data_IF_836904546607
#
_entry.id   IF_836904546607
#
_cell.length_a   1.000
_cell.length_b   1.000
_cell.length_c   1.000
_cell.angle_alpha   90.00
_cell.angle_beta   90.00
_cell.angle_gamma   90.00
#
_symmetry.space_group_name_H-M   'P 1'
#
loop_
_entity.id
_entity.type
_entity.pdbx_description
1 polymer ?
#
# COMPACT_ATOMS: atom_id res chain seq x y z
N UNK A 1 -21.44 -8.41 -39.00
CA UNK A 1 -21.58 -9.51 -37.79
C UNK A 1 -20.58 -9.20 -36.46
N UNK A 2 -21.01 -8.73 -35.75
CA UNK A 2 -19.65 -8.36 -34.43
C UNK A 2 -20.06 -9.48 -33.84
N UNK A 3 -18.66 -10.11 -32.93
CA UNK A 3 -19.24 -12.01 -32.67
C UNK A 3 -19.66 -10.84 -31.15
N UNK A 4 -21.02 -11.22 -31.10
CA UNK A 4 -21.54 -11.57 -29.39
C UNK A 4 -20.26 -11.85 -28.55
N UNK A 5 -19.63 -12.21 -28.56
CA UNK A 5 -18.99 -12.85 -27.52
C UNK A 5 -17.27 -12.41 -27.05
N UNK A 6 -17.58 -11.56 -27.50
CA UNK A 6 -16.15 -10.29 -27.83
C UNK A 6 -16.39 -9.42 -26.46
N UNK A 7 -16.29 -9.78 -25.72
CA UNK A 7 -16.18 -9.16 -24.09
C UNK A 7 -14.54 -8.15 -24.22
N UNK A 8 -14.66 -6.81 -24.15
CA UNK A 8 -13.70 -6.02 -24.41
C UNK A 8 -12.64 -5.82 -23.08
N UNK A 9 -12.86 -6.88 -22.14
CA UNK A 9 -12.11 -6.86 -20.73
C UNK A 9 -11.33 -7.58 -20.97
N UNK A 10 -9.64 -7.14 -21.89
CA UNK A 10 -8.26 -8.25 -21.98
C UNK A 10 -8.17 -8.60 -20.46
N UNK A 11 -7.53 -9.42 -20.19
CA UNK A 11 -7.27 -10.29 -18.74
C UNK A 11 -5.94 -9.47 -18.42
N UNK A 12 -5.25 -9.13 -19.77
CA UNK A 12 -4.39 -7.76 -19.53
C UNK A 12 -4.32 -7.14 -19.37
N UNK A 13 -5.49 -6.32 -18.78
CA UNK A 13 -5.72 -4.49 -19.27
C UNK A 13 -6.65 -4.05 -20.29
N UNK A 14 -6.03 -2.67 -20.01
CA UNK A 14 -6.91 -1.86 -21.77
C UNK A 14 -5.63 -1.92 -22.76
N UNK A 15 -5.78 -1.91 -23.64
CA UNK A 15 -4.75 -1.99 -24.97
C UNK A 15 -4.42 -0.67 -24.73
N UNK A 16 -3.03 0.03 -24.09
CA UNK A 16 -2.32 0.72 -24.06
C UNK A 16 -1.18 0.57 -25.29
N UNK A 17 -1.15 0.12 -26.07
CA UNK A 17 0.20 -0.43 -26.90
C UNK A 17 0.24 1.11 -27.76
N UNK A 18 -1.02 1.64 -28.21
CA UNK A 18 -0.55 2.61 -28.85
C UNK A 18 -0.87 4.30 -28.18
N UNK A 19 -0.68 4.29 -27.03
CA UNK A 19 -1.00 5.30 -26.21
C UNK A 19 0.57 6.18 -26.07
N UNK A 20 0.36 7.34 -26.58
CA UNK A 20 1.25 8.03 -26.22
C UNK A 20 1.31 8.65 -24.62
N UNK A 21 2.64 9.40 -24.35
CA UNK A 21 3.11 9.50 -23.21
C UNK A 21 2.30 10.52 -22.57
N UNK A 22 1.41 11.66 -23.77
CA UNK A 22 0.18 12.59 -23.11
C UNK A 22 -0.91 11.82 -22.88
N UNK A 23 -1.55 11.18 -23.75
CA UNK A 23 -2.06 9.79 -23.40
C UNK A 23 -2.30 9.12 -22.13
N UNK A 24 -1.04 8.35 -21.75
CA UNK A 24 -0.58 7.89 -20.29
C UNK A 24 -1.57 9.08 -19.20
N UNK A 25 -0.57 10.43 -19.57
CA UNK A 25 -0.71 11.40 -18.74
C UNK A 25 -2.28 11.98 -18.45
N UNK A 26 -2.85 12.16 -19.16
CA UNK A 26 -4.33 12.47 -19.35
C UNK A 26 -4.59 11.33 -18.51
N UNK A 27 -4.72 10.11 -19.05
CA UNK A 27 -5.65 8.78 -17.86
C UNK A 27 -5.03 8.68 -16.89
N UNK A 28 -3.76 8.63 -16.28
CA UNK A 28 -3.87 9.09 -14.50
C UNK A 28 -4.27 10.53 -14.17
N UNK A 29 -4.22 11.59 -14.62
CA UNK A 29 -4.73 12.44 -14.39
C UNK A 29 -6.34 12.25 -14.18
N UNK A 30 -7.02 11.53 -14.81
CA UNK A 30 -8.74 11.69 -14.63
C UNK A 30 -8.71 10.42 -13.53
N UNK A 31 -8.35 9.64 -13.47
CA UNK A 31 -8.51 8.54 -12.28
C UNK A 31 -7.79 9.35 -11.12
N UNK A 32 -6.96 10.07 -10.89
CA UNK A 32 -6.54 10.66 -9.57
C UNK A 32 -7.78 11.58 -9.13
N UNK A 33 -8.28 12.08 -10.41
CA UNK A 33 -9.14 13.39 -10.31
C UNK A 33 -10.61 13.06 -9.93
N UNK A 34 -10.85 11.73 -10.07
CA UNK A 34 -12.33 10.61 -9.58
C UNK A 34 -12.23 10.38 -8.26
N UNK A 35 -10.76 9.98 -7.78
CA UNK A 35 -10.52 9.69 -6.70
C UNK A 35 -10.12 8.06 -6.76
N UNK A 36 -8.96 7.91 -5.62
CA UNK A 36 -8.63 6.41 -6.02
C UNK A 36 -9.17 5.90 -4.23
N UNK A 37 -9.13 4.16 -4.31
CA UNK A 37 -9.10 4.08 -2.64
C UNK A 37 -8.12 4.32 -1.88
N UNK A 38 -6.78 4.49 -2.18
CA UNK A 38 -5.80 5.08 -0.71
C UNK A 38 -4.40 4.85 -1.82
N UNK A 39 -3.49 5.06 -0.95
CA UNK A 39 -1.98 5.56 -1.17
C UNK A 39 -1.58 4.93 0.26
N UNK A 40 -0.33 4.54 -0.10
CA UNK A 40 1.03 4.61 1.36
C UNK A 40 1.41 6.02 1.35
N UNK A 41 1.26 5.81 2.54
CA UNK A 41 1.57 7.15 3.09
C UNK A 41 3.18 7.43 4.24
N UNK A 42 3.72 7.81 3.62
CA UNK A 42 4.83 8.31 4.95
C UNK A 42 5.09 10.37 4.75
N UNK A 43 5.17 10.78 5.84
CA UNK A 43 5.54 12.09 5.81
C UNK A 43 6.52 12.76 5.46
N UNK A 44 8.00 11.68 5.35
CA UNK A 44 9.16 12.34 5.22
C UNK A 44 9.57 13.03 3.81
N UNK A 45 10.39 14.13 4.29
CA UNK A 45 11.38 14.84 3.64
C UNK A 45 12.64 14.61 3.07
N UNK A 46 13.44 15.43 2.05
CA UNK A 46 15.03 14.75 2.17
C UNK A 46 15.59 15.07 2.89
N UNK A 47 16.46 14.18 3.56
CA UNK A 47 16.89 13.62 4.41
C UNK A 47 16.40 13.08 5.95
N UNK A 48 15.30 13.15 5.77
CA UNK A 48 14.27 12.13 6.80
C UNK A 48 14.25 10.56 6.26
N UNK A 49 13.91 10.08 7.60
CA UNK A 49 13.33 8.87 7.10
C UNK A 49 12.83 7.79 8.84
N UNK A 50 12.50 7.01 8.85
CA UNK A 50 12.58 6.24 10.38
C UNK A 50 13.82 6.75 10.97
N UNK A 51 12.99 6.89 12.31
CA UNK A 51 13.97 7.21 13.20
C UNK A 51 13.91 8.72 13.53
N UNK A 52 13.38 9.26 12.41
CA UNK A 52 13.16 11.12 12.70
C UNK A 52 11.71 11.26 13.08
N UNK A 53 11.97 11.98 14.29
CA UNK A 53 10.58 12.78 14.59
C UNK A 53 9.98 14.07 13.96
N UNK A 54 8.56 13.11 13.24
CA UNK A 54 7.53 14.36 12.74
C UNK A 54 6.58 15.06 13.29
N UNK A 55 7.48 16.21 12.75
CA UNK A 55 5.81 17.43 13.24
C UNK A 55 4.32 17.40 12.37
N UNK A 56 3.36 17.91 13.51
CA UNK A 56 2.35 17.63 13.05
C UNK A 56 2.07 18.51 11.59
N UNK A 57 2.81 19.40 11.63
CA UNK A 57 2.49 20.92 10.43
C UNK A 57 2.99 20.36 9.36
N UNK A 58 4.12 19.36 9.24
CA UNK A 58 4.72 18.81 8.37
C UNK A 58 3.81 17.52 7.65
N UNK A 59 2.91 16.52 8.61
CA UNK A 59 2.16 15.72 8.26
C UNK A 59 0.73 16.38 6.95
N UNK A 60 0.53 17.38 7.91
CA UNK A 60 -0.60 18.01 7.30
C UNK A 60 -0.37 18.69 5.88
N UNK A 61 0.70 19.43 5.74
CA UNK A 61 1.45 19.83 4.48
C UNK A 61 1.55 18.81 3.37
N UNK A 62 1.90 18.04 3.89
CA UNK A 62 1.90 16.48 2.85
C UNK A 62 0.76 15.42 2.08
N UNK A 63 0.12 15.17 3.33
CA UNK A 63 -1.24 14.82 3.53
C UNK A 63 -2.47 16.27 2.53
N UNK A 64 -2.22 17.14 2.84
CA UNK A 64 -2.90 18.34 1.58
C UNK A 64 -2.75 17.93 0.36
N UNK A 65 -1.59 17.67 0.19
CA UNK A 65 -0.86 17.50 -1.55
C UNK A 65 -1.74 15.94 -2.31
N UNK A 66 -1.65 15.14 -1.32
CA UNK A 66 -2.92 13.96 -1.56
C UNK A 66 -4.24 13.69 -1.41
N UNK A 67 -4.55 14.37 -0.63
CA UNK A 67 -6.15 14.96 -0.23
C UNK A 67 -7.07 15.11 -1.40
N UNK A 68 -7.19 15.65 -2.37
CA UNK A 68 -7.62 15.92 -3.26
C UNK A 68 -7.93 14.46 -3.65
N UNK A 69 -7.14 13.73 -3.96
CA UNK A 69 -7.25 12.42 -4.88
C UNK A 69 -7.29 11.02 -4.51
N UNK A 70 -7.46 10.85 -3.07
CA UNK A 70 -7.23 9.51 -1.99
C UNK A 70 -8.47 9.58 -1.29
N UNK A 71 -9.39 8.45 -0.88
CA UNK A 71 -10.25 8.31 0.36
C UNK A 71 -9.35 7.89 1.53
N UNK A 72 -8.41 6.93 0.99
CA UNK A 72 -7.66 6.75 2.54
C UNK A 72 -6.27 6.79 2.32
N UNK A 73 -5.36 6.80 3.79
CA UNK A 73 -3.99 6.54 3.62
C UNK A 73 -3.67 5.56 4.57
N UNK A 74 -2.54 4.74 4.58
CA UNK A 74 -1.97 3.89 4.81
C UNK A 74 -0.70 4.44 5.65
N UNK A 75 -0.54 4.46 6.77
CA UNK A 75 0.51 4.64 7.61
C UNK A 75 1.57 3.36 7.99
N UNK A 76 2.99 3.74 8.32
CA UNK A 76 3.54 2.14 9.09
C UNK A 76 3.64 2.28 10.37
N UNK A 77 4.03 3.21 10.94
CA UNK A 77 4.11 3.63 12.45
C UNK A 77 3.41 4.54 13.52
N UNK A 78 3.52 4.06 14.25
CA UNK A 78 2.95 5.06 15.23
C UNK A 78 3.35 5.72 16.66
N UNK A 79 5.18 5.45 15.86
CA UNK A 79 6.24 6.25 16.90
C UNK A 79 6.91 7.28 16.14
N UNK A 80 7.60 7.98 16.50
CA UNK A 80 8.26 9.37 16.19
C UNK A 80 7.73 10.18 15.57
N UNK A 81 6.28 10.86 16.10
CA UNK A 81 5.69 11.40 15.11
C UNK A 81 4.25 11.23 14.41
N UNK A 82 5.09 9.91 14.16
CA UNK A 82 3.78 9.16 13.04
C UNK A 82 2.10 8.77 13.73
N UNK A 83 2.01 8.64 14.60
CA UNK A 83 1.10 8.30 16.18
C UNK A 83 0.49 9.92 15.91
N UNK A 84 0.55 11.21 15.24
CA UNK A 84 -0.22 12.32 14.49
C UNK A 84 -0.90 12.08 13.11
N UNK A 85 -0.90 11.19 12.61
CA UNK A 85 -0.53 11.06 11.02
C UNK A 85 -2.67 10.89 11.01
N UNK A 86 -2.82 9.91 11.88
CA UNK A 86 -4.72 9.35 11.51
C UNK A 86 -5.28 10.84 12.17
N UNK A 87 -5.33 11.51 13.45
CA UNK A 87 -5.39 12.51 13.57
C UNK A 87 -6.03 13.39 12.61
N UNK A 88 -4.61 14.00 12.26
CA UNK A 88 -5.19 14.55 10.95
C UNK A 88 -5.08 14.48 9.78
N UNK A 89 -5.31 12.72 9.00
CA UNK A 89 -5.96 12.83 8.42
C UNK A 89 -7.77 12.88 8.36
N UNK A 90 -7.63 12.41 9.24
CA UNK A 90 -9.10 12.61 9.83
C UNK A 90 -9.76 13.92 9.62
N UNK A 91 -9.02 14.71 10.28
CA UNK A 91 -9.49 16.11 9.91
C UNK A 91 -9.58 16.52 8.57
N UNK A 92 -8.55 16.10 7.70
CA UNK A 92 -8.38 16.28 6.52
C UNK A 92 -10.08 15.52 5.36
N UNK A 93 -10.76 14.84 6.39
CA UNK A 93 -11.79 13.90 5.54
C UNK A 93 -11.37 12.62 5.32
N UNK A 94 -9.81 11.68 5.27
CA UNK A 94 -9.26 10.77 5.44
C UNK A 94 -9.67 9.73 6.29
N UNK A 95 -9.81 8.89 5.56
CA UNK A 95 -9.68 7.04 6.26
C UNK A 95 -8.30 6.72 6.50
N UNK A 96 -7.92 6.19 7.75
CA UNK A 96 -6.64 5.94 7.93
C UNK A 96 -6.42 4.43 8.53
N UNK A 97 -5.63 3.19 7.23
CA UNK A 97 -4.96 2.38 8.03
C UNK A 97 -3.90 2.41 8.32
N UNK A 98 -4.24 2.54 10.02
CA UNK A 98 -3.02 2.74 11.05
C UNK A 98 -2.04 1.19 11.18
N UNK A 99 -1.05 1.64 10.48
CA UNK A 99 0.22 0.93 10.45
C UNK A 99 1.23 0.89 11.73
N UNK A 100 1.11 -0.55 12.46
CA UNK A 100 1.67 -0.78 13.35
C UNK A 100 2.85 -1.61 13.30
N UNK A 101 4.09 -0.62 13.44
CA UNK A 101 5.64 -1.48 13.20
C UNK A 101 5.74 -2.61 14.10
N UNK A 102 5.94 -3.93 13.81
CA UNK A 102 6.29 -4.96 14.52
C UNK A 102 7.73 -4.96 13.90
N UNK A 103 8.71 -5.22 14.87
CA UNK A 103 10.15 -5.74 14.38
C UNK A 103 10.79 -6.37 15.62
N UNK A 104 11.86 -6.53 15.69
CA UNK A 104 12.73 -7.52 16.44
C UNK A 104 13.08 -6.33 18.13
N UNK A 105 12.31 -5.43 18.07
CA UNK A 105 12.19 -4.69 19.14
C UNK A 105 11.42 -4.90 20.07
N UNK A 106 11.46 -5.71 21.00
CA UNK A 106 9.98 -5.68 21.48
C UNK A 106 9.68 -5.07 22.42
N UNK A 107 10.86 -4.04 22.52
CA UNK A 107 10.24 -3.08 23.84
C UNK A 107 9.57 -1.97 22.77
N UNK A 108 10.49 -1.74 21.97
CA UNK A 108 9.30 -0.92 20.93
C UNK A 108 8.24 -1.10 20.30
N UNK A 109 8.00 -2.45 20.13
CA UNK A 109 6.58 -2.91 19.51
C UNK A 109 5.57 -2.68 20.80
N UNK A 110 6.05 -2.67 22.22
CA UNK A 110 4.81 -2.58 23.30
C UNK A 110 4.81 -0.89 22.81
N UNK A 111 5.69 -0.20 22.64
CA UNK A 111 4.94 1.56 22.54
C UNK A 111 4.15 1.51 21.37
N UNK A 112 4.75 0.71 19.91
CA UNK A 112 4.30 0.99 18.85
C UNK A 112 2.68 0.25 18.99
N UNK A 113 1.95 -0.43 19.74
CA UNK A 113 0.84 -1.07 20.27
C UNK A 113 -0.31 -0.38 21.35
N UNK A 114 0.32 0.22 22.07
CA UNK A 114 0.55 1.00 22.87
C UNK A 114 0.05 2.42 22.66
N UNK A 115 0.05 2.69 21.34
CA UNK A 115 -0.05 3.67 20.58
C UNK A 115 -1.45 3.82 19.58
N UNK A 116 -1.02 2.69 19.08
CA UNK A 116 -2.29 2.36 17.91
C UNK A 116 -3.64 1.94 18.71
N UNK A 117 -3.05 1.15 20.14
CA UNK A 117 -4.95 1.29 20.58
C UNK A 117 -5.15 2.45 21.45
N UNK A 118 -4.71 3.60 21.67
CA UNK A 118 -5.01 4.84 22.00
C UNK A 118 -5.70 5.38 20.48
N UNK A 119 -4.83 5.54 19.31
CA UNK A 119 -5.44 5.86 17.95
C UNK A 119 -6.88 5.41 17.61
N UNK A 120 -7.00 4.39 17.95
CA UNK A 120 -7.97 3.54 17.53
C UNK A 120 -9.20 3.55 18.71
N UNK A 121 -9.29 3.83 19.74
CA UNK A 121 -9.98 4.68 20.74
C UNK A 121 -10.49 5.75 20.46
N UNK A 122 -9.72 6.70 20.00
CA UNK A 122 -10.02 8.05 19.83
C UNK A 122 -11.11 8.01 18.49
N UNK A 123 -11.03 6.95 17.43
CA UNK A 123 -12.26 6.88 16.53
C UNK A 123 -11.36 7.13 15.50
N UNK A 124 -10.09 7.06 15.27
CA UNK A 124 -8.95 7.66 13.83
C UNK A 124 -9.06 6.64 13.52
N UNK A 125 -8.77 5.16 13.57
CA UNK A 125 -8.42 4.32 13.48
C UNK A 125 -9.54 3.52 12.05
N UNK A 126 -9.03 4.06 10.76
CA UNK A 126 -10.53 2.54 9.68
C UNK A 126 -10.13 1.12 10.22
N UNK A 127 -8.76 0.89 10.48
CA UNK A 127 -8.12 -0.20 9.97
C UNK A 127 -7.05 -0.38 11.06
N UNK A 128 -6.53 -1.77 11.69
CA UNK A 128 -5.32 -1.64 12.28
C UNK A 128 -4.38 -2.27 11.32
N UNK A 129 -3.36 -2.08 11.07
CA UNK A 129 -2.72 -3.14 10.54
C UNK A 129 -1.32 -3.63 11.23
N UNK A 130 -1.48 -4.37 11.70
CA UNK A 130 -0.49 -5.28 13.01
C UNK A 130 0.35 -5.85 12.46
N UNK A 131 1.80 -5.26 12.38
CA UNK A 131 3.14 -5.50 11.80
C UNK A 131 3.18 -5.25 9.78
N UNK A 132 4.20 -5.67 9.08
CA UNK A 132 4.34 -5.33 8.04
C UNK A 132 5.56 -5.92 7.79
N UNK A 133 5.38 -7.30 7.02
CA UNK A 133 5.84 -8.21 6.23
C UNK A 133 7.49 -8.54 7.28
N UNK A 134 6.55 -9.21 8.59
CA UNK A 134 6.86 -9.34 10.13
C UNK A 134 7.55 -10.89 9.63
N UNK A 135 7.05 -12.21 9.37
CA UNK A 135 7.28 -13.25 9.62
C UNK A 135 8.53 -13.25 7.89
N UNK A 136 7.90 -12.60 6.67
CA UNK A 136 9.11 -12.73 5.42
C UNK A 136 10.09 -11.99 6.10
N UNK A 137 10.20 -11.08 7.04
CA UNK A 137 11.79 -10.61 7.72
C UNK A 137 12.11 -11.33 9.02
N UNK A 138 11.60 -12.33 9.56
CA UNK A 138 11.65 -13.39 10.59
C UNK A 138 11.78 -12.43 11.64
N UNK A 139 11.59 -11.27 12.26
CA UNK A 139 11.53 -10.27 13.09
C UNK A 139 11.05 -11.26 14.94
N UNK A 140 9.97 -11.68 14.61
CA UNK A 140 9.22 -12.36 15.42
C UNK A 140 8.70 -13.42 15.01
N UNK A 141 8.35 -14.34 15.97
CA UNK A 141 7.68 -15.69 16.00
C UNK A 141 6.16 -15.54 15.14
N UNK A 142 5.74 -16.28 14.89
CA UNK A 142 4.06 -17.01 14.10
C UNK A 142 3.59 -16.54 15.87
N UNK A 143 3.71 -17.36 17.10
CA UNK A 143 3.39 -16.99 17.60
C UNK A 143 2.54 -15.51 18.17
N UNK A 144 4.31 -14.92 18.74
CA UNK A 144 4.24 -13.57 19.12
C UNK A 144 3.52 -12.55 18.05
N UNK A 145 3.61 -12.79 16.66
CA UNK A 145 2.64 -12.09 16.06
C UNK A 145 1.31 -12.23 16.57
N UNK A 146 0.64 -13.18 16.35
CA UNK A 146 -0.91 -13.65 16.54
C UNK A 146 -1.12 -12.77 17.85
N UNK A 147 -0.37 -13.02 18.92
CA UNK A 147 -0.19 -12.37 20.44
C UNK A 147 -0.86 -10.86 20.18
N UNK A 148 -0.01 -9.82 19.79
CA UNK A 148 -0.36 -8.57 19.18
C UNK A 148 -1.40 -8.67 18.19
N UNK A 149 -1.54 -9.13 17.19
CA UNK A 149 -2.87 -9.33 16.32
C UNK A 149 -4.35 -9.28 17.12
N UNK A 150 -4.34 -10.64 18.37
CA UNK A 150 -5.46 -10.50 19.39
C UNK A 150 -5.53 -9.53 20.33
N UNK A 151 -4.25 -9.33 21.13
CA UNK A 151 -4.61 -8.16 21.67
C UNK A 151 -4.77 -6.94 21.10
N UNK A 152 -4.38 -6.25 19.91
CA UNK A 152 -5.39 -4.97 19.19
C UNK A 152 -6.70 -5.25 18.97
N UNK A 153 -7.02 -6.55 18.41
CA UNK A 153 -8.52 -6.95 18.20
C UNK A 153 -9.27 -6.56 19.93
N UNK A 154 -8.58 -7.26 21.03
CA UNK A 154 -9.45 -7.25 21.89
C UNK A 154 -9.52 -5.55 22.75
N UNK A 155 -8.74 -5.05 22.33
CA UNK A 155 -8.69 -3.62 22.90
C UNK A 155 -9.34 -2.52 22.34
N UNK A 156 -9.49 -2.94 20.61
CA UNK A 156 -10.05 -2.19 19.45
C UNK A 156 -11.16 -2.85 18.95
N UNK A 157 -12.22 -3.78 19.56
CA UNK A 157 -13.43 -4.33 19.04
C UNK A 157 -13.99 -4.04 17.83
N UNK A 158 -14.29 -2.57 17.78
CA UNK A 158 -15.35 -1.85 16.66
C UNK A 158 -14.06 -1.47 15.27
N UNK A 159 -13.14 -1.94 15.69
CA UNK A 159 -12.19 -1.74 14.34
C UNK A 159 -11.69 -2.91 13.69
N UNK A 160 -11.04 -2.89 12.32
CA UNK A 160 -10.83 -4.29 11.64
C UNK A 160 -9.42 -4.70 11.92
N UNK A 161 -8.74 -5.78 12.38
CA UNK A 161 -7.54 -5.61 12.13
C UNK A 161 -6.80 -6.69 11.25
N UNK A 162 -5.56 -6.69 10.97
CA UNK A 162 -5.20 -7.20 9.98
C UNK A 162 -3.77 -7.29 10.04
N UNK A 163 -3.27 -8.07 9.61
CA UNK A 163 -1.54 -8.04 9.20
C UNK A 163 -1.12 -8.16 7.64
N UNK A 164 0.10 -7.19 7.68
CA UNK A 164 0.50 -7.11 6.65
C UNK A 164 1.33 -8.01 5.76
N UNK A 165 1.83 -8.43 4.64
CA UNK A 165 2.42 -9.38 4.18
C UNK A 165 2.34 -9.62 3.07
N UNK A 166 3.36 -10.37 1.93
CA UNK A 166 3.41 -11.10 0.91
C UNK A 166 2.43 -12.10 0.87
N UNK A 167 1.45 -11.83 -0.31
CA UNK A 167 0.31 -12.33 -0.77
C UNK A 167 0.63 -14.24 -0.48
N UNK A 168 1.53 -14.55 -0.53
CA UNK A 168 1.95 -15.92 -0.57
C UNK A 168 1.45 -16.35 1.52
N UNK A 169 2.16 -15.56 2.16
CA UNK A 169 2.28 -15.92 3.31
C UNK A 169 1.00 -16.31 4.04
N UNK A 170 0.43 -15.49 3.33
CA UNK A 170 -1.69 -16.09 4.50
C UNK A 170 -1.36 -17.78 4.42
N UNK A 171 -1.03 -18.12 2.74
CA UNK A 171 -1.59 -19.54 2.44
C UNK A 171 -0.26 -20.34 3.77
N UNK A 172 0.77 -19.99 3.71
CA UNK A 172 2.33 -20.31 4.08
C UNK A 172 1.82 -20.55 5.76
N UNK A 173 1.37 -19.37 6.54
CA UNK A 173 0.96 -18.97 7.83
C UNK A 173 -0.73 -19.08 8.39
N UNK A 174 -1.79 -20.38 8.06
CA UNK A 174 -3.19 -20.47 8.27
C UNK A 174 -3.42 -19.40 9.43
N UNK A 175 -2.73 -20.14 10.80
CA UNK A 175 -3.22 -19.71 11.85
C UNK A 175 -3.13 -17.70 12.20
N UNK A 176 -1.81 -17.44 11.24
CA UNK A 176 -2.08 -15.48 11.54
C UNK A 176 -3.33 -15.48 10.41
N UNK A 177 -3.62 -15.84 9.42
CA UNK A 177 -4.89 -15.27 8.52
C UNK A 177 -5.87 -15.89 9.18
N UNK A 178 -5.64 -16.72 10.38
CA UNK A 178 -7.03 -16.66 10.63
C UNK A 178 -7.49 -15.72 12.16
N UNK A 179 -6.35 -15.48 12.95
CA UNK A 179 -6.24 -14.25 14.04
C UNK A 179 -6.82 -13.02 13.31
N UNK A 180 -6.59 -13.12 11.94
CA UNK A 180 -7.00 -11.42 11.22
C UNK A 180 -8.31 -11.12 10.71
N UNK A 181 -9.10 -10.66 11.33
CA UNK A 181 -10.34 -9.63 10.58
C UNK A 181 -10.30 -9.29 9.16
N UNK A 182 -9.17 -9.02 8.71
CA UNK A 182 -8.98 -8.70 7.28
C UNK A 182 -7.56 -9.20 6.85
N UNK A 183 -7.38 -9.91 5.91
CA UNK A 183 -5.74 -9.95 4.65
C UNK A 183 -5.43 -8.82 3.98
N UNK A 184 -4.14 -8.03 4.69
CA UNK A 184 -3.78 -7.29 3.78
C UNK A 184 -2.60 -7.88 3.15
N UNK A 185 -3.17 -7.89 1.98
CA UNK A 185 -1.67 -8.24 0.82
C UNK A 185 -0.99 -7.45 0.47
N UNK A 186 0.55 -7.50 0.40
CA UNK A 186 1.07 -7.02 -0.75
C UNK A 186 1.61 -7.93 -1.94
N UNK A 187 1.36 -7.29 -3.39
CA UNK A 187 1.21 -7.82 -4.39
C UNK A 187 2.44 -6.95 -5.51
N UNK A 188 3.35 -7.50 -5.66
CA UNK A 188 4.36 -6.40 -6.40
C UNK A 188 4.60 -7.35 -7.34
N UNK A 189 4.24 -7.13 -9.11
CA UNK A 189 4.38 -7.75 -9.88
C UNK A 189 6.02 -7.56 -10.01
N UNK A 190 6.38 -6.53 -10.20
CA UNK A 190 7.35 -5.59 -9.94
C UNK A 190 9.04 -6.11 -9.44
N UNK A 191 8.83 -6.95 -8.32
CA UNK A 191 10.09 -7.53 -7.32
C UNK A 191 9.59 -9.33 -7.92
N UNK A 192 8.48 -9.79 -8.53
CA UNK A 192 8.83 -11.36 -8.88
C UNK A 192 8.96 -10.77 -9.83
N UNK A 193 9.73 -9.99 -10.77
CA UNK A 193 10.60 -9.97 -12.18
C UNK A 193 9.62 -10.04 -13.46
N UNK A 194 8.33 -9.23 -12.88
CA UNK A 194 7.40 -9.98 -14.45
C UNK A 194 7.42 -8.34 -15.21
N UNK A 195 7.54 -8.85 -16.76
CA UNK A 195 7.56 -7.69 -17.80
C UNK A 195 5.89 -6.71 -17.32
N UNK A 196 5.78 -5.28 -17.65
CA UNK A 196 5.01 -4.76 -17.48
C UNK A 196 4.11 -4.77 -18.26
N UNK A 197 3.85 -5.63 -19.49
CA UNK A 197 3.10 -5.84 -20.11
C UNK A 197 1.87 -7.70 -19.63
N UNK A 198 2.54 -7.79 -18.74
CA UNK A 198 2.02 -8.63 -18.05
C UNK A 198 1.91 -8.62 -16.32
N UNK A 199 2.30 -7.58 -16.18
CA UNK A 199 2.07 -6.76 -14.67
C UNK A 199 0.29 -6.97 -13.79
N UNK A 200 -0.69 -6.58 -14.74
CA UNK A 200 -1.24 -7.42 -14.71
C UNK A 200 -2.60 -8.27 -14.29
N UNK A 201 -1.94 -9.24 -15.29
CA UNK A 201 -2.35 -10.66 -15.32
C UNK A 201 -1.35 -11.42 -14.28
N UNK A 202 -0.55 -11.07 -14.01
CA UNK A 202 -0.10 -11.33 -12.63
C UNK A 202 -0.23 -11.32 -11.17
N UNK A 203 -0.81 -9.76 -10.68
CA UNK A 203 -1.37 -8.93 -9.88
C UNK A 203 -2.73 -9.93 -9.78
N UNK A 204 -3.64 -10.31 -10.62
CA UNK A 204 -4.56 -10.88 -10.32
C UNK A 204 -4.47 -12.05 -9.87
N UNK A 205 -3.33 -12.65 -9.81
CA UNK A 205 -3.48 -14.36 -9.65
C UNK A 205 -2.69 -13.71 -8.20
N UNK A 206 -1.89 -12.79 -8.11
CA UNK A 206 -1.44 -12.93 -6.47
C UNK A 206 -2.41 -12.35 -5.78
N UNK A 207 -3.41 -11.42 -6.12
CA UNK A 207 -5.12 -11.61 -5.43
C UNK A 207 -5.63 -12.45 -5.30
N UNK A 208 -5.92 -13.42 -6.45
CA UNK A 208 -6.66 -14.69 -6.19
C UNK A 208 -6.10 -15.57 -5.48
N UNK A 209 -4.95 -15.91 -4.97
CA UNK A 209 -3.74 -16.53 -4.31
C UNK A 209 -4.34 -16.35 -3.24
N UNK A 210 -4.06 -14.85 -2.48
CA UNK A 210 -4.49 -14.08 -1.16
C UNK A 210 -6.33 -14.52 -0.88
N UNK A 211 -7.24 -14.45 -1.43
CA UNK A 211 -8.23 -14.48 -1.55
C UNK A 211 -9.04 -15.83 -1.30
N UNK A 212 -7.74 -17.41 -1.85
CA UNK A 212 -7.76 -18.26 -1.66
C UNK A 212 -7.49 -18.71 -0.50
N UNK A 213 -6.99 -17.69 0.41
CA UNK A 213 -6.20 -18.55 1.42
C UNK A 213 -6.76 -17.61 2.92
N UNK A 214 -8.11 -16.43 2.41
CA UNK A 214 -8.27 -15.50 3.39
C UNK A 214 -9.86 -16.06 3.78
N UNK A 215 -10.01 -17.36 3.43
CA UNK A 215 -10.98 -17.86 4.33
C UNK A 215 -12.34 -17.41 4.70
N UNK A 216 -12.50 -17.09 3.20
CA UNK A 216 -13.46 -15.85 3.10
C UNK A 216 -13.76 -14.31 3.63
N UNK A 217 -12.59 -14.23 4.42
CA UNK A 217 -12.24 -12.77 5.30
C UNK A 217 -12.40 -11.60 3.91
N UNK A 218 -12.71 -10.51 3.99
CA UNK A 218 -12.14 -9.57 3.11
C UNK A 218 -10.74 -9.43 2.81
N UNK A 219 -9.99 -9.26 1.40
CA UNK A 219 -8.97 -9.10 1.41
C UNK A 219 -8.67 -7.65 0.68
N UNK A 220 -7.61 -6.86 1.17
CA UNK A 220 -7.38 -5.96 0.55
C UNK A 220 -6.04 -5.80 -0.11
N UNK A 221 -5.56 -4.93 -1.07
CA UNK A 221 -4.21 -5.06 -1.59
C UNK A 221 -3.93 -3.39 -0.87
N UNK A 222 -2.74 -4.17 0.23
CA UNK A 222 -2.26 -3.59 1.11
C UNK A 222 -1.32 -2.30 0.75
N UNK A 223 -0.21 -2.77 -0.32
CA UNK A 223 0.83 -2.44 -1.13
C UNK A 223 0.97 -2.75 -2.60
N UNK A 224 0.95 -1.65 -3.39
CA UNK A 224 1.52 -2.51 -4.79
C UNK A 224 1.96 -0.92 -5.48
N UNK A 225 2.90 -1.41 -6.43
CA UNK A 225 2.94 -0.16 -7.36
C UNK A 225 4.48 -0.75 -7.91
N UNK A 226 4.85 0.15 -9.18
CA UNK A 226 5.90 0.53 -10.13
C UNK A 226 6.75 1.09 -10.02
N UNK A 227 8.01 1.67 -9.72
CA UNK A 227 8.88 2.37 -10.12
C UNK A 227 9.10 3.12 -11.61
N UNK A 228 9.54 4.45 -11.06
CA UNK A 228 9.61 4.99 -12.55
C UNK A 228 11.17 5.13 -13.14
N UNK A 229 12.31 4.75 -12.66
CA UNK A 229 13.13 4.95 -12.50
C UNK A 229 14.18 3.67 -11.66
N UNK A 230 15.43 3.23 -12.03
CA UNK A 230 16.36 2.96 -11.55
C UNK A 230 16.83 1.30 -11.94
N UNK A 231 17.23 0.50 -11.34
CA UNK A 231 18.33 -0.63 -11.80
C UNK A 231 16.67 -1.71 -12.64
N UNK A 232 16.73 -2.47 -13.47
CA UNK A 232 15.71 -3.57 -13.53
C UNK A 232 15.46 -4.72 -12.58
N UNK A 233 14.41 -4.94 -12.07
CA UNK A 233 14.75 -6.36 -11.51
C UNK A 233 14.06 -7.32 -12.65
N UNK A 234 14.92 -8.26 -12.98
CA UNK A 234 14.72 -9.35 -14.37
C UNK A 234 13.95 -8.89 -15.46
N UNK A 235 12.62 -9.42 -15.85
CA UNK A 235 12.09 -8.59 -16.60
C UNK A 235 11.17 -7.09 -16.42
N UNK A 236 11.26 -6.83 -15.07
CA UNK A 236 10.68 -5.93 -14.55
C UNK A 236 11.73 -4.70 -15.21
N UNK A 237 11.01 -3.70 -15.88
CA UNK A 237 11.83 -2.60 -16.39
C UNK A 237 11.56 -1.12 -15.56
N UNK A 238 11.57 -0.53 -14.62
CA UNK A 238 11.20 0.90 -14.60
C UNK A 238 11.71 1.37 -15.11
N UNK A 239 10.48 2.48 -15.45
CA UNK A 239 10.74 3.58 -16.55
C UNK A 239 8.61 4.46 -16.61
N UNK A 240 8.73 5.73 -16.44
CA UNK A 240 7.78 6.48 -16.75
C UNK A 240 7.01 5.50 -17.12
N UNK A 241 6.91 5.09 -18.43
CA UNK A 241 5.71 4.81 -19.31
C UNK A 241 4.74 3.47 -18.64
N UNK A 242 6.31 2.80 -17.82
CA UNK A 242 5.66 1.40 -17.11
C UNK A 242 4.83 1.62 -15.81
N UNK A 243 5.35 2.55 -15.16
CA UNK A 243 4.67 3.13 -13.98
C UNK A 243 3.22 3.56 -14.37
N UNK A 244 3.16 4.35 -14.86
CA UNK A 244 1.82 5.03 -15.29
C UNK A 244 1.43 3.80 -16.22
N UNK A 245 1.46 2.94 -17.00
CA UNK A 245 0.66 1.69 -17.57
C UNK A 245 0.16 0.78 -16.64
N UNK A 246 1.19 0.52 -15.18
CA UNK A 246 0.90 -0.42 -14.67
C UNK A 246 -0.16 0.64 -13.51
N UNK A 247 -0.07 1.68 -13.13
CA UNK A 247 -0.70 2.40 -12.52
C UNK A 247 -2.51 2.45 -13.20
N UNK A 248 -2.61 2.52 -14.08
CA UNK A 248 -3.81 2.92 -15.05
C UNK A 248 -4.47 1.59 -15.08
N UNK A 249 -3.70 0.49 -15.15
CA UNK A 249 -4.06 -0.99 -15.34
C UNK A 249 -4.44 -1.72 -13.90
N UNK A 250 -3.61 -1.22 -13.02
CA UNK A 250 -4.22 -1.53 -11.27
C UNK A 250 -5.80 -0.91 -11.32
N UNK A 251 -5.75 0.35 -11.43
CA UNK A 251 -7.12 1.36 -10.76
C UNK A 251 -8.03 0.79 -11.82
N UNK A 252 -7.81 0.95 -13.08
CA UNK A 252 -9.58 0.38 -13.96
C UNK A 252 -9.61 -0.89 -13.72
N UNK A 253 -8.90 -1.96 -13.41
CA UNK A 253 -9.41 -3.29 -12.48
C UNK A 253 -9.71 -3.16 -11.07
N UNK A 254 -9.00 -2.79 -10.34
CA UNK A 254 -9.44 -2.51 -9.09
C UNK A 254 -11.08 -1.60 -8.90
N UNK A 255 -11.08 -0.56 -10.15
CA UNK A 255 -12.72 -0.27 -9.31
C UNK A 255 -13.74 -1.29 -10.37
N UNK A 256 -13.25 -1.94 -11.67
CA UNK A 256 -14.16 -2.88 -11.95
C UNK A 256 -14.51 -4.17 -11.35
N UNK A 257 -13.89 -4.16 -10.59
CA UNK A 257 -13.90 -5.88 -9.66
C UNK A 257 -14.02 -5.10 -8.23
N UNK A 258 -13.96 -3.82 -7.65
CA UNK A 258 -14.73 -3.72 -6.44
C UNK A 258 -13.56 -4.05 -5.48
N UNK A 259 -11.98 -3.36 -5.77
CA UNK A 259 -11.18 -4.29 -4.70
C UNK A 259 -10.30 -2.92 -4.41
N UNK A 260 -10.01 -2.99 -2.99
CA UNK A 260 -9.49 -2.21 -2.53
C UNK A 260 -8.17 -2.15 -2.98
N UNK A 261 -7.46 -0.94 -2.61
CA UNK A 261 -5.91 -1.07 -3.24
C UNK A 261 -5.00 0.20 -2.53
N UNK A 262 -4.37 -0.12 -1.76
CA UNK A 262 -2.86 1.18 -1.30
C UNK A 262 -2.18 1.15 -2.10
N UNK A 263 -1.52 2.43 -3.07
CA UNK A 263 -0.60 2.03 -4.17
C UNK A 263 0.66 2.31 -3.39
N UNK A 264 1.41 1.80 -3.51
CA UNK A 264 2.92 2.41 -2.46
C UNK A 264 3.68 3.48 -4.09
N UNK A 265 3.86 4.71 -3.70
CA UNK A 265 2.99 5.18 -2.93
C UNK A 265 2.81 6.65 -3.04
N UNK A 266 2.72 7.40 -1.80
CA UNK A 266 2.55 8.85 -2.27
C UNK A 266 4.13 9.12 -3.09
N UNK A 267 4.75 9.44 -2.22
CA UNK A 267 5.80 10.10 -2.29
C UNK A 267 7.13 9.28 -2.62
N UNK A 268 7.99 9.89 -3.53
CA UNK A 268 9.55 9.21 -3.58
C UNK A 268 10.31 9.83 -2.09
N UNK A 269 10.75 8.62 -1.80
CA UNK A 269 11.75 8.53 -0.64
C UNK A 269 12.73 8.16 -0.71
N UNK A 270 13.79 8.69 -0.99
CA UNK A 270 15.44 8.49 -0.81
C UNK A 270 15.94 7.96 0.57
N UNK A 271 15.70 7.66 1.37
CA UNK A 271 15.72 6.63 1.91
C UNK A 271 15.64 5.46 2.04
N UNK A 272 14.59 4.66 1.34
CA UNK A 272 14.74 3.01 0.45
C UNK A 272 15.91 2.84 0.26
N UNK A 273 16.92 3.58 -0.52
CA UNK A 273 17.79 2.95 -1.15
C UNK A 273 18.65 2.01 -0.60
N UNK A 274 18.85 1.94 0.49
CA UNK A 274 19.78 1.13 1.45
C UNK A 274 18.97 -0.36 1.12
N UNK A 275 17.88 -0.18 1.71
CA UNK A 275 16.58 -1.15 1.61
C UNK A 275 16.62 -2.20 0.42
N UNK A 276 16.24 -1.43 -0.48
CA UNK A 276 15.56 -1.40 -1.94
C UNK A 276 16.24 -1.22 -3.42
N UNK A 277 17.67 -0.84 -3.22
CA UNK A 277 18.30 -0.86 -4.09
C UNK A 277 17.67 0.86 -4.62
N UNK A 278 18.12 1.11 -6.06
CA UNK A 278 17.61 2.32 -6.53
C UNK A 278 16.78 2.90 -7.14
N UNK A 279 16.00 1.41 -7.18
CA UNK A 279 14.74 1.89 -7.37
C UNK A 279 13.44 2.04 -6.06
N UNK A 280 14.31 2.15 -5.02
CA UNK A 280 13.58 2.49 -3.32
C UNK A 280 13.16 4.04 -3.76
N UNK A 281 14.04 4.68 -4.41
CA UNK A 281 13.84 6.08 -4.38
C UNK A 281 12.34 6.72 -4.69
N UNK A 282 11.98 6.08 -5.75
CA UNK A 282 11.11 6.07 -7.24
C UNK A 282 9.39 5.60 -7.39
N UNK A 283 9.34 5.24 -6.02
CA UNK A 283 7.82 4.66 -6.21
C UNK A 283 6.83 5.63 -5.97
N UNK A 284 6.91 6.48 -5.99
CA UNK A 284 5.87 8.17 -5.69
C UNK A 284 4.98 7.75 -6.91
N UNK A 285 3.85 8.63 -6.68
CA UNK A 285 3.11 8.91 -7.55
C UNK A 285 3.48 10.94 -7.86
N UNK A 286 3.55 11.24 -6.56
CA UNK A 286 4.67 12.83 -6.18
C UNK A 286 5.97 12.38 -6.24
N UNK A 287 7.17 13.52 -6.74
CA UNK A 287 8.11 13.67 -6.30
C UNK A 287 8.29 13.82 -4.71
N UNK A 288 9.83 13.80 -4.22
CA UNK A 288 10.30 14.26 -2.80
C UNK A 288 9.35 15.24 -2.49
N UNK A 289 9.72 16.50 -3.29
CA UNK A 289 9.00 17.82 -3.14
C UNK A 289 7.58 18.26 -3.19
N UNK A 290 6.55 17.09 -4.22
CA UNK A 290 5.27 17.05 -3.61
C UNK A 290 4.86 17.52 -4.83
N UNK A 291 5.80 17.07 -6.17
CA UNK A 291 5.27 17.64 -7.43
C UNK A 291 4.54 16.49 -7.86
N UNK A 292 3.08 16.59 -8.67
CA UNK A 292 2.91 15.48 -9.36
C UNK A 292 3.93 15.04 -10.62
N UNK A 293 4.19 13.44 -10.44
CA UNK A 293 5.30 13.02 -11.83
C UNK A 293 4.67 12.51 -12.49
N UNK A 294 3.65 12.46 -13.00
CA UNK A 294 2.81 11.49 -13.91
C UNK A 294 1.35 12.25 -14.78
N UNK A 295 1.48 13.58 -14.18
CA UNK A 295 0.15 14.65 -14.65
C UNK A 295 0.45 16.13 -15.40
#
# INVERSE_FOLDING_TARGET
MSNPYRRTTSLSGIDLSGATADDLRALVRSILEAGIHGVCFSPYVEGQGPGTEIEEAQIRERLQIVQPHVNWIRSFSTTEGNELIPSVASELGLQTMVGVWIGSDLEKNEIEMENAIQIASSGHAGILAVGNEVLLRGDVSEAQLIDYIERAKAAAPDVEVGYVDAYFEFADHPAVTDACDVVLANCYPFWEGVAAEHALLYMKEMYRRAVGAANGKKVIISETGWPNLGTPERGAQPSLESAMKYFIDTYQWARQDGIEVFYFSAFDEAWKVDAEGDVGAYWGLWDKDGNAKYV
#
